data_IF_901774575125
#
_entry.id   IF_901774575125
#
_cell.length_a   1.000
_cell.length_b   1.000
_cell.length_c   1.000
_cell.angle_alpha   90.00
_cell.angle_beta   90.00
_cell.angle_gamma   90.00
#
_symmetry.space_group_name_H-M   'P 1'
#
loop_
_entity.id
_entity.type
_entity.pdbx_description
1 polymer ?
#
# COMPACT_ATOMS: atom_id res chain seq x y z
N UNK A 1 -8.41 16.68 20.15
CA UNK A 1 -6.55 17.79 20.62
C UNK A 1 -7.16 18.61 21.89
N UNK A 2 -7.62 19.41 22.07
CA UNK A 2 -7.54 20.45 23.38
C UNK A 2 -8.50 19.72 24.21
N UNK A 3 -9.57 18.59 24.14
CA UNK A 3 -9.51 18.13 25.59
C UNK A 3 -8.62 17.15 26.00
N UNK A 4 -7.69 16.43 25.69
CA UNK A 4 -6.81 15.89 25.40
C UNK A 4 -5.30 16.83 25.99
N UNK A 5 -5.44 18.00 26.43
CA UNK A 5 -4.29 18.96 26.86
C UNK A 5 -3.35 19.26 25.63
N UNK A 6 -4.02 18.90 24.01
CA UNK A 6 -2.69 18.83 23.52
C UNK A 6 -2.79 20.27 23.21
N UNK A 7 -1.66 21.05 22.65
CA UNK A 7 -1.56 22.04 21.84
C UNK A 7 -0.88 21.92 20.43
N UNK A 8 -1.41 22.65 19.56
CA UNK A 8 -1.16 22.68 18.37
C UNK A 8 0.19 23.99 18.40
N UNK A 9 1.16 23.74 17.76
CA UNK A 9 2.44 24.50 17.98
C UNK A 9 2.86 24.83 16.11
N UNK A 10 1.95 24.96 15.47
CA UNK A 10 2.05 25.30 14.19
C UNK A 10 1.02 24.24 13.21
N UNK A 11 0.77 25.10 12.08
CA UNK A 11 -0.69 24.33 11.08
C UNK A 11 0.48 24.90 9.95
N UNK A 12 0.28 23.99 8.89
CA UNK A 12 0.53 24.30 7.11
C UNK A 12 -0.15 23.83 6.07
N UNK A 13 -0.28 24.14 4.51
CA UNK A 13 -0.26 23.36 3.70
C UNK A 13 0.75 22.66 3.26
N UNK A 14 0.41 21.26 2.94
CA UNK A 14 1.69 20.52 2.71
C UNK A 14 1.23 20.05 1.30
N UNK A 15 0.19 20.26 0.53
CA UNK A 15 -0.33 19.59 -0.40
C UNK A 15 -1.57 20.39 -0.91
N UNK A 16 -1.89 20.85 -2.50
CA UNK A 16 -3.53 21.31 -2.69
C UNK A 16 -4.05 20.21 -4.06
N UNK A 17 -3.00 19.44 -4.40
CA UNK A 17 -2.92 18.48 -5.26
C UNK A 17 -2.45 16.89 -5.24
N UNK A 18 -2.99 15.59 -5.44
CA UNK A 18 -4.15 15.20 -5.77
C UNK A 18 -5.20 15.74 -4.65
N UNK A 19 -4.71 15.57 -3.33
CA UNK A 19 -5.28 15.64 -2.18
C UNK A 19 -4.92 17.28 -1.36
N UNK A 20 -6.08 17.63 -0.63
CA UNK A 20 -5.41 18.66 0.26
C UNK A 20 -4.84 18.04 1.50
N UNK A 21 -3.75 18.58 1.69
CA UNK A 21 -2.91 17.79 2.82
C UNK A 21 -2.29 19.19 3.65
N UNK A 22 -2.81 18.93 4.90
CA UNK A 22 -2.30 19.89 6.09
C UNK A 22 -1.71 18.77 6.98
N UNK A 23 -0.56 19.36 7.71
CA UNK A 23 0.43 19.03 8.85
C UNK A 23 0.49 20.01 10.06
N UNK A 24 -0.02 19.34 11.17
CA UNK A 24 -0.19 20.24 12.19
C UNK A 24 1.00 19.28 13.08
N UNK A 25 1.49 20.19 13.65
CA UNK A 25 2.69 20.30 14.98
C UNK A 25 2.11 20.33 16.25
N UNK A 26 2.49 19.32 17.18
CA UNK A 26 1.25 19.32 18.40
C UNK A 26 2.66 18.97 19.12
N UNK A 27 2.18 19.26 20.66
CA UNK A 27 3.13 18.99 21.53
C UNK A 27 2.22 18.24 22.81
N UNK A 28 2.09 16.74 22.77
CA UNK A 28 1.50 16.24 23.48
C UNK A 28 1.78 15.69 24.93
N UNK A 29 0.63 15.84 25.72
CA UNK A 29 1.34 15.63 27.38
C UNK A 29 1.70 13.76 27.15
N UNK A 30 2.21 13.49 28.23
CA UNK A 30 3.15 12.49 28.75
C UNK A 30 1.37 11.45 28.74
N UNK A 31 1.24 10.46 28.34
CA UNK A 31 0.21 9.10 28.24
C UNK A 31 -0.89 9.62 27.41
N UNK A 32 -0.89 10.94 26.62
CA UNK A 32 -1.93 11.20 26.00
C UNK A 32 -1.55 10.80 24.80
N UNK A 33 -0.77 9.81 23.90
CA UNK A 33 -0.60 9.57 22.97
C UNK A 33 -1.48 9.06 22.40
N UNK A 34 -1.80 7.74 23.18
CA UNK A 34 -2.82 6.57 22.93
C UNK A 34 -4.59 6.73 22.74
N UNK A 35 -4.52 7.65 23.78
CA UNK A 35 -6.09 8.64 23.49
C UNK A 35 -6.23 9.88 22.53
N UNK A 36 -5.14 10.02 22.07
CA UNK A 36 -4.96 10.94 20.85
C UNK A 36 -5.17 10.25 19.52
N UNK A 37 -4.22 9.42 19.45
CA UNK A 37 -4.57 7.99 18.30
C UNK A 37 -6.10 7.81 18.05
N UNK A 38 -6.85 7.29 19.21
CA UNK A 38 -7.91 6.79 18.72
C UNK A 38 -8.61 8.14 18.83
N UNK A 39 -8.91 9.10 19.41
CA UNK A 39 -9.79 10.12 19.00
C UNK A 39 -9.59 10.27 17.37
N UNK A 40 -8.08 10.16 16.92
CA UNK A 40 -8.01 11.27 15.87
C UNK A 40 -8.74 9.76 14.45
N UNK A 41 -8.67 8.62 14.80
CA UNK A 41 -8.87 7.65 14.14
C UNK A 41 -10.39 7.46 14.24
N UNK A 42 -10.96 7.71 15.01
CA UNK A 42 -12.66 8.19 15.01
C UNK A 42 -12.95 9.07 14.19
N UNK A 43 -12.64 10.29 14.67
CA UNK A 43 -12.50 11.84 13.41
C UNK A 43 -11.93 11.38 11.86
N UNK A 44 -10.78 10.48 11.64
CA UNK A 44 -10.73 9.79 10.03
C UNK A 44 -11.93 9.59 9.71
N UNK A 45 -12.58 8.32 10.53
CA UNK A 45 -13.73 7.78 10.05
C UNK A 45 -15.07 8.53 10.22
N UNK A 46 -15.39 8.98 10.83
CA UNK A 46 -16.46 10.41 11.02
C UNK A 46 -16.93 11.24 10.26
N UNK A 47 -15.57 11.89 9.39
CA UNK A 47 -15.39 13.32 8.94
C UNK A 47 -15.11 12.77 7.13
N UNK A 48 -14.88 11.59 6.65
CA UNK A 48 -13.56 10.59 5.71
C UNK A 48 -12.51 11.33 5.84
N UNK A 49 -11.37 11.63 6.58
CA UNK A 49 -10.70 11.59 5.87
C UNK A 49 -9.32 11.06 6.53
N UNK A 50 -7.90 10.95 6.35
CA UNK A 50 -7.03 10.44 6.18
C UNK A 50 -6.13 11.29 7.30
N UNK A 51 -6.00 10.51 8.48
CA UNK A 51 -5.12 11.41 9.94
C UNK A 51 -4.26 9.95 10.08
N UNK A 52 -2.79 10.48 10.14
CA UNK A 52 -1.53 9.58 10.49
C UNK A 52 -1.26 10.67 11.63
N UNK A 53 -0.58 10.13 12.63
CA UNK A 53 0.07 10.35 13.76
C UNK A 53 1.25 9.80 14.05
N UNK A 54 2.61 10.50 13.83
CA UNK A 54 4.10 10.47 14.34
C UNK A 54 4.48 11.18 14.93
N UNK A 55 5.50 9.94 15.38
CA UNK A 55 6.71 10.85 16.08
C UNK A 55 7.33 11.77 15.24
N UNK A 56 7.48 13.48 16.14
CA UNK A 56 8.27 14.53 16.09
C UNK A 56 9.77 14.27 16.24
N UNK A 57 11.01 14.06 15.60
CA UNK A 57 11.75 14.16 16.47
C UNK A 57 13.08 14.07 15.14
N UNK A 58 14.23 14.18 15.42
CA UNK A 58 15.51 13.72 14.52
C UNK A 58 16.00 12.24 13.61
N UNK A 59 14.96 11.37 14.70
CA UNK A 59 15.15 10.30 13.88
C UNK A 59 13.71 9.97 12.96
N UNK A 60 13.43 10.39 13.22
CA UNK A 60 11.91 10.53 12.14
C UNK A 60 12.53 11.05 10.92
N UNK A 61 13.54 11.69 10.59
CA UNK A 61 14.39 12.13 9.72
C UNK A 61 15.35 10.96 9.01
N UNK A 62 15.38 10.35 9.37
CA UNK A 62 16.10 9.31 9.28
C UNK A 62 15.90 8.22 8.53
N UNK A 63 14.79 8.33 8.28
CA UNK A 63 14.08 6.98 7.07
C UNK A 63 14.92 6.72 6.05
N UNK A 64 15.13 5.84 5.80
CA UNK A 64 16.02 5.48 4.59
C UNK A 64 15.74 4.32 3.40
N UNK A 65 14.81 3.66 4.15
CA UNK A 65 14.13 2.59 3.56
C UNK A 65 12.55 2.10 3.44
N UNK A 66 12.32 2.08 2.34
CA UNK A 66 11.01 1.62 1.98
C UNK A 66 10.54 0.17 1.06
N UNK A 67 9.93 -0.45 1.59
CA UNK A 67 9.03 -1.70 0.74
C UNK A 67 7.94 -1.45 0.76
N UNK A 68 7.57 -1.79 -0.69
CA UNK A 68 6.02 -2.12 -0.94
C UNK A 68 5.83 -3.31 -1.25
N UNK A 69 4.12 -2.88 -0.78
CA UNK A 69 3.80 -4.42 -1.97
C UNK A 69 3.91 -3.78 -3.24
N UNK A 70 3.46 -5.03 -3.85
CA UNK A 70 2.95 -5.49 -5.57
C UNK A 70 1.56 -5.22 -6.21
N UNK A 71 1.16 -5.69 -5.68
CA UNK A 71 -0.53 -6.04 -6.21
C UNK A 71 -1.60 -4.93 -5.17
N UNK A 72 -2.76 -3.96 -5.77
CA UNK A 72 -2.86 -2.71 -5.73
C UNK A 72 -2.45 -2.27 -4.25
N UNK A 73 -1.33 -2.08 -5.12
CA UNK A 73 -0.53 -0.88 -3.94
C UNK A 73 0.85 -0.34 -5.12
N UNK A 74 1.48 -0.92 -5.74
CA UNK A 74 2.65 -0.16 -6.54
C UNK A 74 2.47 -1.06 -7.72
N UNK A 75 1.19 -1.49 -8.38
CA UNK A 75 0.33 -2.11 -9.59
C UNK A 75 -1.02 -1.61 -9.13
N UNK A 76 -1.86 -1.99 -10.23
CA UNK A 76 -3.20 -1.36 -10.39
C UNK A 76 -3.69 -3.26 -10.58
N UNK A 77 -5.10 -3.28 -9.64
CA UNK A 77 -5.33 -5.07 -9.40
C UNK A 77 -4.29 -5.99 -9.05
N UNK A 78 -4.52 -7.01 -9.63
CA UNK A 78 -4.22 -8.38 -9.11
C UNK A 78 -3.20 -9.12 -10.07
N UNK A 79 -2.33 -9.17 -10.11
CA UNK A 79 -1.49 -10.15 -11.61
C UNK A 79 -2.19 -11.60 -10.93
N UNK A 80 -2.76 -12.04 -10.01
CA UNK A 80 -3.10 -13.41 -10.34
C UNK A 80 -4.38 -13.76 -10.93
N UNK A 81 -5.14 -12.55 -10.94
CA UNK A 81 -6.49 -12.41 -11.42
C UNK A 81 -6.36 -12.37 -12.92
N UNK A 82 -5.10 -11.73 -13.33
CA UNK A 82 -5.00 -11.29 -14.88
C UNK A 82 -4.57 -12.50 -15.40
N UNK A 83 -3.84 -13.25 -14.47
CA UNK A 83 -3.47 -14.57 -15.25
C UNK A 83 -4.72 -15.68 -15.61
N UNK A 84 -5.77 -15.39 -14.25
CA UNK A 84 -6.82 -16.26 -14.19
C UNK A 84 -7.97 -16.16 -15.34
N UNK A 85 -7.64 -14.60 -15.76
CA UNK A 85 -8.69 -14.33 -16.83
C UNK A 85 -8.55 -15.14 -17.99
N UNK A 86 -7.21 -15.71 -17.84
CA UNK A 86 -6.47 -16.29 -19.00
C UNK A 86 -6.75 -17.72 -19.17
N UNK A 87 -7.20 -18.00 -18.34
CA UNK A 87 -7.80 -19.24 -18.33
C UNK A 87 -9.72 -19.36 -18.07
N UNK A 88 -10.16 -18.36 -18.09
CA UNK A 88 -11.20 -18.56 -18.02
C UNK A 88 -11.84 -18.61 -16.31
N UNK A 89 -11.19 -18.62 -15.50
CA UNK A 89 -10.81 -19.04 -13.92
C UNK A 89 -11.25 -17.35 -12.90
N UNK A 90 -10.90 -16.31 -13.87
CA UNK A 90 -10.95 -14.71 -13.14
C UNK A 90 -11.96 -15.63 -11.65
N UNK A 91 -13.53 -15.31 -11.85
CA UNK A 91 -14.05 -15.41 -10.63
C UNK A 91 -13.92 -16.29 -9.49
N UNK A 92 -13.61 -17.23 -10.53
CA UNK A 92 -12.95 -18.96 -9.23
C UNK A 92 -11.78 -17.79 -8.37
N UNK A 93 -10.86 -17.18 -8.40
CA UNK A 93 -9.53 -16.76 -8.11
C UNK A 93 -10.39 -15.50 -7.45
N UNK A 94 -11.11 -14.71 -8.10
CA UNK A 94 -11.81 -13.58 -6.94
C UNK A 94 -12.17 -14.26 -5.62
N UNK A 95 -13.10 -15.27 -5.59
CA UNK A 95 -13.54 -15.28 -4.67
C UNK A 95 -12.52 -16.23 -3.66
N UNK A 96 -11.73 -16.77 -4.18
CA UNK A 96 -10.54 -17.27 -3.32
C UNK A 96 -9.69 -16.46 -2.78
N UNK A 97 -9.77 -15.02 -3.28
CA UNK A 97 -8.56 -14.42 -2.97
C UNK A 97 -9.46 -13.33 -1.91
N UNK A 98 -10.64 -12.82 -2.03
CA UNK A 98 -11.89 -12.44 -1.18
C UNK A 98 -11.88 -13.48 -0.04
N UNK A 99 -11.99 -14.54 -0.02
CA UNK A 99 -11.99 -15.04 1.47
C UNK A 99 -10.47 -14.97 1.93
N UNK A 100 -9.68 -15.20 1.43
CA UNK A 100 -8.27 -14.88 1.82
C UNK A 100 -8.22 -13.60 2.71
N UNK A 101 -8.35 -12.21 2.31
CA UNK A 101 -8.30 -11.25 2.60
C UNK A 101 -9.48 -10.94 3.78
N UNK A 102 -10.67 -11.78 3.66
CA UNK A 102 -11.36 -11.86 5.15
C UNK A 102 -11.03 -12.77 6.52
N UNK A 103 -9.68 -13.10 5.82
CA UNK A 103 -9.16 -14.55 6.87
C UNK A 103 -9.99 -15.60 7.06
N UNK A 104 -10.63 -16.58 5.75
CA UNK A 104 -11.65 -17.64 6.11
C UNK A 104 -10.06 -18.93 5.32
N UNK A 105 -9.41 -18.39 4.70
CA UNK A 105 -8.44 -18.87 4.28
C UNK A 105 -7.14 -18.99 4.78
N UNK A 106 -6.05 -19.54 4.47
CA UNK A 106 -4.78 -19.19 5.30
C UNK A 106 -4.15 -19.11 3.78
N UNK A 107 -2.93 -17.61 3.59
CA UNK A 107 -1.89 -17.39 2.95
C UNK A 107 -1.68 -18.35 1.92
N UNK A 108 -1.10 -19.33 2.42
CA UNK A 108 -0.65 -20.56 1.60
C UNK A 108 -1.17 -21.73 1.08
N UNK A 109 -2.66 -21.47 1.59
CA UNK A 109 -3.47 -22.53 0.91
C UNK A 109 -4.25 -21.66 -0.26
N UNK A 110 -4.95 -20.69 0.20
CA UNK A 110 -5.40 -19.43 -0.88
C UNK A 110 -4.25 -19.52 -2.21
N UNK A 111 -3.11 -19.06 -1.86
CA UNK A 111 -1.97 -19.00 -3.29
C UNK A 111 -2.25 -20.10 -3.83
N UNK A 112 -2.32 -21.57 -3.31
CA UNK A 112 -2.20 -23.03 -3.71
C UNK A 112 -3.34 -23.35 -4.98
N UNK A 113 -4.28 -23.13 -4.27
CA UNK A 113 -5.79 -23.24 -4.44
C UNK A 113 -6.18 -21.99 -6.49
N UNK A 114 -5.53 -20.85 -5.74
CA UNK A 114 -5.56 -19.69 -6.88
C UNK A 114 -4.62 -19.92 -7.82
N UNK A 115 -3.29 -20.62 -7.65
CA UNK A 115 -2.24 -20.56 -8.73
C UNK A 115 -2.49 -22.22 -9.49
N UNK A 116 -3.19 -23.58 -9.11
CA UNK A 116 -3.57 -24.31 -9.40
C UNK A 116 -4.93 -24.22 -10.33
N UNK A 117 -5.61 -22.72 -10.53
CA UNK A 117 -6.33 -22.52 -11.74
C UNK A 117 -6.08 -22.00 -12.69
N UNK A 118 -4.59 -22.07 -12.95
CA UNK A 118 -3.80 -21.39 -13.58
C UNK A 118 -3.12 -22.77 -14.77
N UNK A 119 -3.05 -24.03 -14.13
CA UNK A 119 -3.05 -25.43 -14.98
C UNK A 119 -3.17 -25.24 -16.55
N UNK A 120 -2.14 -25.63 -17.35
CA UNK A 120 -2.51 -25.68 -18.44
C UNK A 120 -1.86 -24.45 -19.71
N UNK A 121 -2.12 -23.10 -18.90
CA UNK A 121 -1.49 -21.78 -19.32
C UNK A 121 0.02 -21.92 -19.86
N UNK A 122 -0.14 -21.62 -21.16
CA UNK A 122 1.86 -21.50 -21.53
C UNK A 122 2.23 -20.46 -21.00
N UNK A 123 3.91 -20.40 -20.38
CA UNK A 123 4.67 -19.53 -19.88
C UNK A 123 4.48 -18.33 -20.46
N UNK A 124 4.24 -18.14 -21.43
CA UNK A 124 4.11 -16.80 -22.22
C UNK A 124 2.73 -15.97 -21.79
N UNK A 125 2.66 -16.34 -21.40
CA UNK A 125 1.17 -15.56 -20.78
C UNK A 125 1.30 -14.53 -19.48
N UNK A 126 2.86 -14.89 -18.82
CA UNK A 126 3.60 -14.17 -17.99
C UNK A 126 3.88 -12.95 -18.49
N UNK A 127 4.42 -12.98 -19.45
CA UNK A 127 5.11 -12.02 -20.36
C UNK A 127 3.95 -11.09 -20.72
N UNK A 128 2.94 -11.31 -21.41
CA UNK A 128 1.97 -10.97 -21.76
C UNK A 128 0.92 -10.11 -20.71
N UNK A 129 1.13 -10.84 -19.58
CA UNK A 129 0.06 -9.94 -18.19
C UNK A 129 1.39 -9.14 -18.38
N UNK A 130 2.59 -8.99 -17.77
CA UNK A 130 3.60 -8.06 -17.69
C UNK A 130 3.59 -6.91 -18.34
N UNK A 131 3.55 -7.36 -19.95
CA UNK A 131 3.03 -6.07 -20.47
C UNK A 131 2.03 -5.18 -20.25
N UNK A 132 0.41 -5.43 -19.71
CA UNK A 132 -0.48 -5.03 -19.70
C UNK A 132 -0.38 -4.03 -18.21
N UNK A 133 0.43 -4.37 -17.75
CA UNK A 133 0.48 -3.74 -15.71
C UNK A 133 0.91 -2.17 -16.21
N UNK A 134 -0.86 -1.91 -15.38
CA UNK A 134 -0.26 -0.07 -15.06
C UNK A 134 0.17 -0.38 -13.68
N UNK A 135 0.99 0.88 -13.28
CA UNK A 135 1.41 1.78 -11.94
C UNK A 135 0.09 1.77 -11.46
N UNK A 136 0.05 2.14 -10.03
CA UNK A 136 -0.88 2.94 -8.98
C UNK A 136 -0.09 4.37 -9.56
N UNK A 137 -1.52 5.39 -9.62
CA UNK A 137 -1.08 6.47 -9.71
C UNK A 137 -0.20 7.07 -8.77
N UNK A 138 0.60 8.39 -9.45
CA UNK A 138 1.51 8.58 -8.28
C UNK A 138 2.85 7.61 -7.85
N UNK A 139 2.61 6.36 -8.56
CA UNK A 139 3.72 5.33 -8.25
C UNK A 139 5.06 5.77 -8.61
N UNK A 140 5.35 6.17 -9.96
CA UNK A 140 6.56 6.91 -10.35
C UNK A 140 6.79 7.88 -9.89
N UNK A 141 6.27 8.81 -9.59
CA UNK A 141 6.45 10.05 -8.77
C UNK A 141 6.94 10.23 -7.26
N UNK A 142 6.35 8.84 -6.52
CA UNK A 142 6.58 8.60 -5.35
C UNK A 142 8.23 7.79 -4.91
N UNK A 143 8.34 6.40 -5.68
CA UNK A 143 9.56 6.43 -6.33
C UNK A 143 10.89 7.35 -6.49
N UNK A 144 10.04 8.16 -7.58
CA UNK A 144 11.13 9.21 -8.06
C UNK A 144 11.32 10.20 -6.79
N UNK A 145 10.60 10.73 -6.35
CA UNK A 145 11.02 11.40 -5.09
C UNK A 145 11.85 10.80 -3.51
N UNK A 146 11.42 9.64 -3.53
CA UNK A 146 12.21 8.69 -2.71
C UNK A 146 13.68 8.28 -2.88
N UNK A 147 14.32 8.02 -4.07
CA UNK A 147 15.44 8.19 -4.57
C UNK A 147 16.03 9.40 -4.52
N UNK A 148 15.41 10.54 -4.92
CA UNK A 148 16.18 11.84 -4.57
C UNK A 148 16.30 12.29 -3.03
N UNK A 149 15.21 11.52 -2.00
CA UNK A 149 15.83 11.78 -0.50
C UNK A 149 16.74 10.84 -0.46
N UNK A 150 17.48 9.83 -1.03
CA UNK A 150 18.64 8.78 -0.54
C UNK A 150 17.77 7.81 -0.38
N UNK A 151 16.07 7.50 -0.36
CA UNK A 151 15.73 6.20 0.14
C UNK A 151 16.50 4.92 -0.74
N UNK A 152 16.58 4.12 -0.30
CA UNK A 152 16.47 2.47 -0.77
C UNK A 152 15.14 1.73 -1.05
N UNK A 153 14.60 1.38 -2.24
CA UNK A 153 13.46 1.41 -2.27
C UNK A 153 13.08 -0.30 -2.63
N UNK A 154 12.33 -1.24 -2.09
CA UNK A 154 12.11 -2.45 -2.37
C UNK A 154 10.81 -2.82 -2.49
N UNK A 155 10.34 -4.00 -2.90
CA UNK A 155 9.28 -4.58 -2.66
C UNK A 155 9.20 -5.99 -2.26
N UNK A 156 8.00 -6.61 -1.85
CA UNK A 156 8.14 -7.91 -1.40
C UNK A 156 6.58 -7.90 -1.79
N UNK A 157 6.32 -9.26 -2.17
CA UNK A 157 5.27 -9.30 -3.28
C UNK A 157 4.85 -11.42 -2.99
N UNK A 158 3.59 -11.97 -2.82
CA UNK A 158 3.33 -12.85 -2.89
C UNK A 158 3.27 -13.74 -4.46
N UNK A 159 3.07 -12.55 -5.09
CA UNK A 159 3.20 -12.93 -6.73
C UNK A 159 3.89 -13.37 -7.21
N UNK A 160 4.09 -13.26 -8.83
CA UNK A 160 5.28 -14.13 -9.25
C UNK A 160 6.84 -13.22 -9.82
N UNK A 161 7.71 -13.48 -9.06
CA UNK A 161 9.12 -13.20 -9.67
C UNK A 161 9.59 -12.44 -11.41
N UNK A 162 8.57 -13.71 -11.93
CA UNK A 162 9.05 -13.02 -13.46
C UNK A 162 8.45 -11.92 -13.85
N UNK A 163 7.29 -11.51 -13.08
CA UNK A 163 6.64 -10.70 -13.92
C UNK A 163 7.21 -9.16 -12.60
N UNK A 164 7.19 -9.37 -11.65
CA UNK A 164 8.28 -7.94 -10.28
C UNK A 164 9.48 -7.75 -11.22
N UNK A 165 10.09 -8.75 -11.49
CA UNK A 165 11.38 -8.24 -11.51
C UNK A 165 11.90 -7.33 -13.08
N UNK A 166 10.91 -7.25 -14.10
CA UNK A 166 10.74 -6.15 -15.01
C UNK A 166 10.41 -4.90 -14.16
N UNK A 167 9.28 -4.58 -13.63
CA UNK A 167 8.70 -3.82 -13.25
C UNK A 167 10.17 -3.35 -11.52
N UNK A 168 10.94 -3.88 -11.49
CA UNK A 168 11.74 -3.08 -10.14
C UNK A 168 13.35 -2.71 -11.04
N UNK A 169 13.34 -2.87 -12.26
CA UNK A 169 14.19 -1.95 -13.12
C UNK A 169 14.05 -1.58 -14.04
N UNK A 170 12.68 -0.93 -14.09
CA UNK A 170 11.60 0.45 -14.40
C UNK A 170 12.20 1.95 -14.14
#
# INVERSE_FOLDING_TARGET
>A
MAALGVNIDFIRGISDYPVTGLELRVSVPPGAYGPLQSALTRVAAEEGVDVAVEDYGLAWRTKRLIVFDVDSTLVQGEVIEMLAARAGAEGAVAAITEAAMRGELDFAQSLHQRVATLAGLPASVIDDVGAQLQLMPGARTTLRTLQRLGFRCGVVSGGFRRIIEPLARS
#
